data_IF_067549479139
#
_entry.id   IF_067549479139
#
_cell.length_a   1.000
_cell.length_b   1.000
_cell.length_c   1.000
_cell.angle_alpha   90.00
_cell.angle_beta   90.00
_cell.angle_gamma   90.00
#
_symmetry.space_group_name_H-M   'P 1'
#
loop_
_entity.id
_entity.type
_entity.pdbx_description
1 polymer ?
#
# COMPACT_ATOMS: atom_id res chain seq x y z
N UNK A 1 1.47 0.49 -10.79
CA UNK A 1 2.52 0.94 -10.91
C UNK A 1 3.38 -0.46 -11.11
N UNK A 2 4.28 -0.36 -11.70
CA UNK A 2 4.83 -2.36 -12.57
C UNK A 2 6.18 -1.95 -11.17
N UNK A 3 6.24 -3.41 -10.90
CA UNK A 3 7.26 -3.69 -10.41
C UNK A 3 8.64 -3.38 -10.72
N UNK A 4 9.26 -3.52 -9.38
CA UNK A 4 10.78 -2.70 -10.26
C UNK A 4 11.41 -3.47 -9.96
N UNK A 5 12.47 -3.53 -11.46
CA UNK A 5 13.27 -4.85 -11.36
C UNK A 5 14.62 -4.09 -10.20
N UNK A 6 15.69 -5.52 -9.64
CA UNK A 6 16.38 -5.06 -8.78
C UNK A 6 17.57 -4.63 -9.35
N UNK A 7 18.37 -4.34 -8.76
CA UNK A 7 19.68 -4.10 -9.24
C UNK A 7 20.87 -4.25 -7.74
N UNK A 8 22.15 -4.60 -8.10
CA UNK A 8 22.87 -4.72 -7.09
C UNK A 8 24.29 -3.77 -7.04
N UNK A 9 24.32 -3.09 -6.06
CA UNK A 9 25.75 -2.59 -5.58
C UNK A 9 26.88 -3.78 -5.26
N UNK A 10 25.98 -4.76 -4.83
CA UNK A 10 27.22 -5.85 -4.26
C UNK A 10 27.75 -6.17 -5.07
N UNK A 11 27.18 -6.84 -6.42
CA UNK A 11 27.44 -7.57 -7.49
C UNK A 11 28.34 -6.80 -8.43
N UNK A 12 27.68 -5.39 -9.10
CA UNK A 12 28.80 -4.58 -9.08
C UNK A 12 30.17 -3.79 -8.89
N UNK A 13 30.30 -3.91 -7.26
CA UNK A 13 31.37 -3.77 -6.21
C UNK A 13 32.35 -5.20 -6.57
N UNK A 14 31.85 -6.06 -7.00
CA UNK A 14 32.29 -7.32 -6.49
C UNK A 14 33.28 -8.01 -8.15
N UNK A 15 32.22 -7.30 -8.95
CA UNK A 15 32.87 -7.11 -10.68
C UNK A 15 33.85 -6.49 -10.65
N UNK A 16 34.24 -5.07 -9.94
CA UNK A 16 35.21 -4.72 -9.87
C UNK A 16 36.29 -4.77 -9.24
N UNK A 17 36.03 -5.66 -7.89
CA UNK A 17 37.30 -6.39 -7.34
C UNK A 17 37.63 -7.32 -8.63
N UNK A 18 36.87 -8.29 -8.79
CA UNK A 18 37.57 -9.62 -9.84
C UNK A 18 38.59 -8.58 -10.71
N UNK A 19 37.84 -7.64 -11.74
CA UNK A 19 38.30 -7.04 -12.78
C UNK A 19 40.04 -6.83 -12.29
N UNK A 20 40.07 -5.99 -10.65
CA UNK A 20 41.59 -5.55 -10.34
C UNK A 20 42.24 -6.72 -9.84
N UNK A 21 41.43 -7.88 -9.07
CA UNK A 21 42.55 -9.06 -9.14
C UNK A 21 43.22 -9.79 -10.38
N UNK A 22 42.29 -9.46 -11.42
CA UNK A 22 42.49 -10.48 -12.59
C UNK A 22 44.11 -9.56 -13.45
N UNK A 23 43.61 -8.04 -13.24
CA UNK A 23 44.84 -6.94 -13.50
C UNK A 23 46.05 -7.40 -12.84
N UNK A 24 45.78 -7.81 -11.35
CA UNK A 24 47.07 -7.99 -10.68
C UNK A 24 47.87 -9.48 -11.04
N UNK A 25 47.31 -10.26 -10.74
CA UNK A 25 47.56 -11.96 -11.38
C UNK A 25 46.71 -12.24 -11.33
N UNK A 26 46.08 -13.06 -12.75
CA UNK A 26 44.61 -14.06 -13.76
C UNK A 26 45.13 -15.41 -13.10
N UNK A 27 46.01 -15.84 -12.39
CA UNK A 27 46.30 -16.71 -11.99
C UNK A 27 46.18 -17.00 -9.98
N UNK A 28 45.66 -15.81 -9.69
CA UNK A 28 45.46 -15.94 -8.43
C UNK A 28 44.86 -17.08 -7.23
N UNK A 29 45.64 -17.87 -6.64
CA UNK A 29 45.03 -18.99 -5.85
C UNK A 29 45.69 -18.32 -4.19
N UNK A 30 44.68 -17.72 -3.57
CA UNK A 30 45.16 -17.64 -2.15
C UNK A 30 44.86 -18.91 -1.11
N UNK A 31 44.40 -19.95 -1.29
CA UNK A 31 44.37 -20.84 -0.59
C UNK A 31 43.01 -21.19 -0.03
N UNK A 32 42.62 -22.84 0.51
CA UNK A 32 41.15 -22.43 1.22
C UNK A 32 40.35 -22.37 0.20
N UNK A 33 40.16 -22.74 -0.72
CA UNK A 33 38.77 -22.55 -1.78
C UNK A 33 38.34 -20.71 -2.24
N UNK A 34 39.42 -19.71 -1.76
CA UNK A 34 39.68 -18.33 -2.17
C UNK A 34 40.32 -18.42 -3.23
N UNK A 35 39.79 -18.60 -4.46
CA UNK A 35 40.49 -18.75 -5.78
C UNK A 35 39.83 -17.66 -7.01
N UNK A 36 40.97 -16.84 -7.77
CA UNK A 36 39.94 -15.91 -8.58
C UNK A 36 38.78 -16.83 -9.73
N UNK A 37 38.98 -18.11 -9.84
CA UNK A 37 38.19 -18.56 -10.45
C UNK A 37 36.84 -18.90 -9.77
N UNK A 38 36.88 -19.20 -9.16
CA UNK A 38 35.84 -19.89 -7.40
C UNK A 38 34.98 -18.23 -7.34
N UNK A 39 35.81 -17.56 -7.40
CA UNK A 39 35.22 -15.88 -7.04
C UNK A 39 34.41 -15.32 -8.21
N UNK A 40 34.87 -15.65 -9.32
CA UNK A 40 34.52 -15.58 -10.95
C UNK A 40 32.92 -16.24 -10.97
N UNK A 41 33.09 -17.37 -10.73
CA UNK A 41 32.03 -18.39 -10.50
C UNK A 41 30.54 -18.26 -9.66
N UNK A 42 31.03 -17.73 -8.33
CA UNK A 42 30.08 -17.05 -7.50
C UNK A 42 29.50 -16.20 -8.01
N UNK A 43 30.20 -15.10 -8.50
CA UNK A 43 29.61 -13.93 -9.36
C UNK A 43 28.66 -14.00 -10.45
N UNK A 44 28.98 -15.11 -11.06
CA UNK A 44 28.36 -15.90 -12.40
C UNK A 44 26.92 -16.45 -12.18
N UNK A 45 26.95 -16.93 -11.03
CA UNK A 45 25.71 -18.05 -10.67
C UNK A 45 25.03 -16.77 -9.85
N UNK A 46 25.62 -15.95 -8.75
CA UNK A 46 24.85 -14.42 -8.46
C UNK A 46 23.80 -13.68 -9.25
N UNK A 47 24.22 -13.51 -10.47
CA UNK A 47 23.86 -12.73 -11.54
C UNK A 47 22.89 -13.72 -12.14
N UNK A 48 23.33 -14.57 -12.58
CA UNK A 48 21.89 -15.90 -12.70
C UNK A 48 21.30 -15.85 -12.29
N UNK A 49 21.48 -15.72 -10.91
CA UNK A 49 19.76 -15.82 -9.93
C UNK A 49 19.11 -14.52 -9.94
N UNK A 50 19.77 -13.40 -10.10
CA UNK A 50 19.41 -12.01 -10.05
C UNK A 50 18.35 -11.74 -11.41
N UNK A 51 19.03 -12.27 -12.70
CA UNK A 51 18.27 -12.24 -13.70
C UNK A 51 17.16 -12.87 -13.75
N UNK A 52 17.01 -14.49 -12.96
CA UNK A 52 15.93 -15.08 -12.96
C UNK A 52 14.75 -14.79 -12.08
N UNK A 53 15.53 -13.66 -10.83
CA UNK A 53 14.32 -12.79 -9.78
C UNK A 53 13.67 -12.10 -11.02
N UNK A 54 14.75 -10.93 -11.89
CA UNK A 54 14.34 -9.86 -12.17
C UNK A 54 12.78 -10.43 -13.53
N UNK A 55 13.29 -11.23 -14.24
CA UNK A 55 12.46 -12.53 -15.01
C UNK A 55 10.95 -12.62 -14.12
N UNK A 56 10.90 -13.08 -13.07
CA UNK A 56 9.58 -13.87 -12.52
C UNK A 56 9.02 -12.26 -12.19
N UNK A 57 9.61 -11.30 -11.95
CA UNK A 57 8.97 -9.95 -11.51
C UNK A 57 8.59 -9.39 -12.61
N UNK A 58 8.65 -9.33 -13.98
CA UNK A 58 8.52 -8.63 -15.50
C UNK A 58 7.35 -9.70 -15.52
N UNK A 59 7.67 -11.22 -15.07
CA UNK A 59 6.40 -11.92 -15.54
C UNK A 59 5.01 -11.91 -14.43
N UNK A 60 4.75 -11.42 -13.14
CA UNK A 60 4.81 -10.84 -12.26
C UNK A 60 3.87 -9.61 -12.83
N UNK A 61 4.45 -8.71 -13.29
CA UNK A 61 3.66 -7.57 -14.02
C UNK A 61 3.36 -7.53 -14.92
N UNK A 62 3.05 -8.57 -16.09
CA UNK A 62 2.56 -8.92 -17.28
C UNK A 62 1.05 -9.43 -16.77
N UNK A 63 0.53 -10.53 -15.53
CA UNK A 63 -0.16 -11.40 -15.28
C UNK A 63 -1.24 -9.99 -14.77
N UNK A 64 -0.19 -9.73 -13.71
CA UNK A 64 -1.46 -8.18 -13.07
C UNK A 64 -1.83 -7.42 -13.98
N UNK A 65 -1.72 -7.30 -15.41
CA UNK A 65 -2.00 -6.06 -16.55
C UNK A 65 -3.29 -6.83 -17.06
N UNK A 66 -2.67 -8.14 -17.11
CA UNK A 66 -3.87 -9.00 -18.07
C UNK A 66 -5.28 -9.12 -17.41
N UNK A 67 -4.90 -9.56 -15.58
CA UNK A 67 -5.87 -9.60 -14.69
C UNK A 67 -6.30 -8.26 -15.03
N UNK A 68 -6.12 -7.24 -14.13
CA UNK A 68 -6.51 -5.69 -14.93
C UNK A 68 -7.49 -5.68 -16.25
N UNK A 69 -7.28 -6.24 -17.42
CA UNK A 69 -7.77 -5.93 -18.61
C UNK A 69 -9.09 -6.40 -18.14
N UNK A 70 -9.33 -7.72 -17.48
CA UNK A 70 -10.03 -8.96 -17.41
C UNK A 70 -11.04 -8.25 -16.55
N UNK A 71 -10.85 -7.34 -15.17
CA UNK A 71 -11.08 -6.99 -14.70
C UNK A 71 -12.44 -5.27 -14.88
N UNK A 72 -11.56 -4.79 -15.73
CA UNK A 72 -12.49 -3.99 -16.55
C UNK A 72 -13.48 -3.78 -17.40
N UNK A 73 -13.16 -5.66 -18.15
CA UNK A 73 -13.79 -5.89 -18.96
C UNK A 73 -15.16 -6.29 -18.20
N UNK A 74 -15.18 -6.98 -17.14
CA UNK A 74 -15.92 -7.66 -16.49
C UNK A 74 -16.75 -6.14 -15.91
N UNK A 75 -16.40 -4.96 -15.18
CA UNK A 75 -17.15 -4.07 -14.87
C UNK A 75 -17.61 -3.57 -15.46
N UNK A 76 -17.26 -3.03 -17.32
CA UNK A 76 -17.83 -2.83 -18.32
C UNK A 76 -19.54 -3.58 -18.39
N UNK A 77 -18.69 -5.02 -18.48
CA UNK A 77 -20.24 -5.96 -18.99
C UNK A 77 -21.15 -5.69 -17.45
N UNK A 78 -20.94 -5.71 -16.38
CA UNK A 78 -21.92 -5.78 -15.39
C UNK A 78 -22.44 -4.19 -15.06
N UNK A 79 -21.54 -3.10 -15.53
CA UNK A 79 -22.30 -1.63 -15.50
C UNK A 79 -23.49 -1.81 -16.74
N UNK A 80 -23.68 -2.15 -18.07
CA UNK A 80 -24.60 -2.31 -18.73
C UNK A 80 -25.56 -3.26 -18.61
N UNK A 81 -25.41 -4.32 -17.80
CA UNK A 81 -26.00 -5.60 -17.40
C UNK A 81 -27.21 -4.33 -16.64
N UNK A 82 -26.69 -3.91 -15.45
CA UNK A 82 -27.45 -3.32 -15.02
C UNK A 82 -27.93 -2.04 -15.69
N UNK A 83 -27.39 -1.17 -16.37
CA UNK A 83 -28.54 -0.37 -17.34
C UNK A 83 -29.34 -1.12 -17.55
N UNK A 84 -29.39 -2.07 -18.64
CA UNK A 84 -30.30 -3.03 -19.40
C UNK A 84 -31.84 -3.04 -18.27
N UNK A 85 -31.25 -3.69 -17.18
CA UNK A 85 -32.29 -3.95 -16.20
C UNK A 85 -32.92 -2.77 -16.06
N UNK A 86 -32.44 -1.73 -15.86
CA UNK A 86 -32.93 -0.33 -15.84
C UNK A 86 -34.18 0.09 -17.03
N UNK A 87 -33.12 -0.01 -17.96
CA UNK A 87 -34.03 0.48 -19.25
C UNK A 87 -35.09 -0.63 -19.34
N UNK A 88 -35.31 -1.89 -18.63
CA UNK A 88 -36.93 -2.25 -18.71
C UNK A 88 -37.71 -2.63 -17.98
N UNK A 89 -37.10 -2.03 -16.33
CA UNK A 89 -38.02 -2.75 -15.38
C UNK A 89 -37.75 -1.42 -14.55
N UNK A 90 -36.86 0.03 -14.53
CA UNK A 90 -36.91 0.82 -13.67
C UNK A 90 -35.70 0.55 -12.93
N UNK A 91 -35.12 2.03 -11.93
CA UNK A 91 -34.13 2.29 -11.37
C UNK A 91 -34.95 1.76 -10.19
N UNK A 92 -36.07 2.13 -9.68
CA UNK A 92 -36.58 1.73 -8.52
C UNK A 92 -37.22 0.26 -7.98
N UNK A 93 -36.90 -0.24 -9.25
CA UNK A 93 -37.53 -1.95 -9.54
C UNK A 93 -36.94 -3.03 -8.64
N UNK A 94 -37.39 -4.01 -7.68
CA UNK A 94 -37.59 -5.38 -7.41
C UNK A 94 -36.21 -5.82 -8.05
N UNK A 95 -36.06 -5.86 -9.37
CA UNK A 95 -35.71 -6.83 -10.28
C UNK A 95 -34.36 -6.20 -10.61
N UNK A 96 -34.24 -4.57 -10.24
CA UNK A 96 -32.82 -3.67 -10.09
C UNK A 96 -32.17 -4.45 -9.15
N UNK A 97 -32.98 -4.37 -7.97
CA UNK A 97 -32.47 -4.68 -6.54
C UNK A 97 -31.62 -6.00 -6.42
N UNK A 98 -32.16 -7.03 -6.89
CA UNK A 98 -32.17 -8.24 -6.93
C UNK A 98 -30.79 -8.46 -7.71
N UNK A 99 -30.62 -7.53 -9.07
CA UNK A 99 -29.32 -7.61 -10.06
C UNK A 99 -28.14 -7.07 -9.32
N UNK A 100 -28.11 -6.56 -7.57
CA UNK A 100 -27.30 -5.91 -7.07
C UNK A 100 -27.54 -4.67 -7.77
N UNK A 101 -27.88 -4.16 -8.21
CA UNK A 101 -28.20 -2.30 -7.65
C UNK A 101 -28.81 -2.46 -6.59
N UNK A 102 -28.92 -0.66 -6.52
CA UNK A 102 -29.07 0.19 -5.46
C UNK A 102 -29.85 1.04 -5.56
N UNK A 103 -31.04 0.88 -5.40
CA UNK A 103 -32.20 1.99 -6.07
C UNK A 103 -32.16 3.38 -4.90
N UNK A 104 -32.65 4.41 -5.79
CA UNK A 104 -32.37 5.46 -5.03
C UNK A 104 -33.32 5.93 -4.25
N UNK A 105 -34.52 5.01 -3.86
CA UNK A 105 -35.58 4.76 -2.89
C UNK A 105 -34.93 4.43 -1.23
N UNK A 106 -33.72 3.75 -1.46
CA UNK A 106 -32.90 2.97 -0.19
C UNK A 106 -32.30 3.99 0.01
N UNK A 107 -31.92 5.09 -0.19
CA UNK A 107 -30.78 6.33 -0.53
C UNK A 107 -31.73 7.04 1.37
N UNK A 108 -32.89 7.09 1.46
CA UNK A 108 -33.56 7.74 2.55
C UNK A 108 -34.60 7.41 3.38
N UNK A 109 -34.01 6.30 3.58
CA UNK A 109 -35.04 4.84 4.73
C UNK A 109 -34.09 5.27 6.38
N UNK A 110 -33.14 5.64 6.48
CA UNK A 110 -32.51 6.12 7.66
C UNK A 110 -32.76 7.16 8.41
N UNK A 111 -33.63 7.83 8.11
CA UNK A 111 -33.63 9.04 8.93
C UNK A 111 -35.18 9.21 8.97
N UNK A 112 -36.13 8.17 10.16
CA UNK A 112 -37.10 8.50 10.87
C UNK A 112 -37.15 7.50 11.84
N UNK A 113 -36.39 7.28 12.73
CA UNK A 113 -36.56 6.18 13.80
C UNK A 113 -37.40 7.51 14.74
N UNK A 114 -38.39 7.58 14.65
CA UNK A 114 -39.55 8.74 15.56
C UNK A 114 -38.97 8.82 17.11
N UNK A 115 -38.52 9.68 17.58
CA UNK A 115 -38.79 10.23 18.77
C UNK A 115 -40.33 9.94 19.50
N UNK A 116 -40.88 8.96 19.90
CA UNK A 116 -42.22 8.83 20.27
C UNK A 116 -42.05 7.89 21.91
N UNK A 117 -41.83 8.22 22.35
CA UNK A 117 -42.25 7.41 24.12
C UNK A 117 -40.87 7.82 24.80
N UNK A 118 -41.16 8.79 25.68
CA UNK A 118 -41.17 9.27 26.91
C UNK A 118 -41.84 10.72 27.55
N UNK A 119 -43.03 10.89 27.96
CA UNK A 119 -43.75 11.68 28.73
C UNK A 119 -44.33 11.80 29.90
N UNK A 120 -43.21 12.11 31.19
CA UNK A 120 -43.52 12.58 32.03
C UNK A 120 -43.32 11.95 33.57
N UNK A 121 -42.82 12.39 34.23
CA UNK A 121 -43.03 12.79 35.72
C UNK A 121 -41.24 12.36 36.41
N UNK A 122 -40.67 12.85 37.19
CA UNK A 122 -40.92 14.11 38.24
C UNK A 122 -39.91 14.28 38.87
N UNK A 123 -39.60 15.56 39.66
CA UNK A 123 -39.18 16.67 40.57
C UNK A 123 -37.71 15.53 41.55
N UNK A 124 -37.07 16.49 41.65
CA UNK A 124 -36.10 16.95 42.93
C UNK A 124 -34.76 16.84 43.00
N UNK A 125 -34.34 18.28 43.84
CA UNK A 125 -33.52 18.29 44.07
C UNK A 125 -31.87 17.49 44.91
N UNK A 126 -30.82 17.89 44.62
CA UNK A 126 -30.39 18.88 45.60
C UNK A 126 -28.47 18.82 45.47
N UNK A 127 -28.25 20.11 45.73
CA UNK A 127 -26.83 20.30 45.98
C UNK A 127 -25.79 18.91 46.43
N UNK A 128 -24.39 19.27 46.12
CA UNK A 128 -23.35 19.54 46.58
C UNK A 128 -22.52 17.95 46.81
N UNK A 129 -21.25 17.70 46.12
CA UNK A 129 -19.76 17.49 46.85
C UNK A 129 -18.99 17.31 45.77
N UNK A 130 -17.95 18.15 45.60
CA UNK A 130 -16.66 17.75 46.21
C UNK A 130 -15.78 17.11 45.40
N UNK A 131 -14.99 17.45 45.15
CA UNK A 131 -13.44 16.35 44.46
C UNK A 131 -12.53 16.88 42.99
N UNK A 132 -11.37 17.85 43.18
CA UNK A 132 -10.16 17.24 42.93
C UNK A 132 -9.84 16.83 40.84
N UNK A 133 -8.80 18.26 41.47
CA UNK A 133 -7.39 17.91 40.42
C UNK A 133 -7.72 18.44 38.70
N UNK A 134 -6.94 19.89 38.94
CA UNK A 134 -6.12 20.30 37.80
C UNK A 134 -4.97 20.06 37.95
N UNK A 135 -3.77 19.21 37.25
CA UNK A 135 -2.84 18.53 37.09
C UNK A 135 -2.05 19.58 36.08
N UNK A 136 -1.01 19.90 36.46
CA UNK A 136 0.45 20.09 35.73
C UNK A 136 0.24 20.91 34.77
N UNK A 137 0.87 22.55 34.73
CA UNK A 137 1.48 23.36 33.70
C UNK A 137 3.13 22.85 33.66
N UNK A 138 3.31 22.10 32.72
CA UNK A 138 5.02 22.44 32.12
C UNK A 138 5.02 21.32 30.55
N UNK A 139 5.76 21.83 30.21
CA UNK A 139 7.09 22.30 28.94
C UNK A 139 6.36 22.42 27.55
N UNK A 140 7.11 23.03 26.94
CA UNK A 140 8.27 23.12 26.41
C UNK A 140 8.58 24.47 25.48
N UNK A 141 9.72 25.03 26.52
CA UNK A 141 10.68 26.25 25.70
C UNK A 141 11.46 25.58 24.39
N UNK A 142 11.14 25.97 22.76
CA UNK A 142 12.66 26.14 22.19
C UNK A 142 13.02 27.07 22.27
N UNK A 143 14.27 27.83 22.12
CA UNK A 143 14.64 29.20 22.06
C UNK A 143 15.22 29.00 20.64
N UNK A 144 14.49 30.36 19.85
CA UNK A 144 15.45 30.70 18.19
C UNK A 144 17.07 30.97 18.98
N UNK A 145 17.57 29.99 18.24
CA UNK A 145 19.03 30.61 18.04
C UNK A 145 19.46 31.47 17.09
N UNK A 146 19.29 32.65 16.98
CA UNK A 146 20.18 34.08 16.31
C UNK A 146 20.43 33.81 15.05
N UNK A 147 20.15 33.94 14.04
CA UNK A 147 20.98 34.37 12.58
C UNK A 147 21.44 35.82 12.46
N UNK A 148 22.24 35.48 12.56
CA UNK A 148 23.79 36.52 12.77
C UNK A 148 23.68 37.72 11.10
N UNK A 149 23.60 38.66 11.09
CA UNK A 149 23.89 39.27 9.80
C UNK A 149 25.39 39.08 9.47
N UNK A 150 25.58 39.63 7.94
CA UNK A 150 27.11 40.00 7.35
C UNK A 150 26.37 39.76 5.87
N UNK A 151 25.85 41.10 5.57
CA UNK A 151 26.84 42.37 4.65
C UNK A 151 27.92 41.77 3.85
#
# INVERSE_FOLDING_TARGET
MAYQKRQSAILEKALARLRGLESLDPTMDLGSGLSLQGYADLIAASNAKLQTYNLALAEADRTRIEFAEAQSSVSTISSRILSAIVARYGKDSKEYEMAGGKPPSRYKRSRKKSLATSTNQSQSESTSSDSAQLNGSARNGYGELSRSAQS
#
